data_IF_858353181298
#
_entry.id   IF_858353181298
#
_cell.length_a   1.000
_cell.length_b   1.000
_cell.length_c   1.000
_cell.angle_alpha   90.00
_cell.angle_beta   90.00
_cell.angle_gamma   90.00
#
_symmetry.space_group_name_H-M   'P 1'
#
loop_
_entity.id
_entity.type
_entity.pdbx_description
1 polymer ?
#
# COMPACT_ATOMS: atom_id res chain seq x y z
N UNK A 1 -1.66 -31.50 -17.78
CA UNK A 1 -2.92 -31.73 -16.37
C UNK A 1 -3.32 -30.00 -15.58
N UNK A 2 -3.76 -29.39 -16.38
CA UNK A 2 -4.51 -27.70 -16.37
C UNK A 2 -5.75 -28.17 -15.16
N UNK A 3 -5.35 -27.92 -13.78
CA UNK A 3 -6.37 -27.08 -13.16
C UNK A 3 -7.46 -26.40 -13.55
N UNK A 4 -8.36 -27.23 -13.72
CA UNK A 4 -9.42 -26.05 -14.34
C UNK A 4 -9.76 -25.48 -12.87
N UNK A 5 -9.67 -24.00 -12.94
CA UNK A 5 -9.76 -23.08 -12.22
C UNK A 5 -11.10 -22.69 -11.71
N UNK A 6 -11.30 -23.10 -10.41
CA UNK A 6 -12.62 -23.22 -9.05
C UNK A 6 -13.02 -21.59 -10.09
N UNK A 7 -14.21 -21.94 -11.03
CA UNK A 7 -15.05 -20.58 -11.15
C UNK A 7 -15.94 -20.44 -9.89
N UNK A 8 -15.79 -19.76 -8.80
CA UNK A 8 -16.31 -19.70 -7.68
C UNK A 8 -17.36 -18.58 -8.26
N UNK A 9 -18.32 -18.95 -8.14
CA UNK A 9 -19.69 -18.39 -9.12
C UNK A 9 -20.07 -17.46 -7.56
N UNK A 10 -19.61 -16.15 -8.18
CA UNK A 10 -20.13 -15.30 -6.57
C UNK A 10 -21.94 -14.83 -7.11
N UNK A 11 -22.39 -14.52 -6.89
CA UNK A 11 -23.71 -14.12 -6.84
C UNK A 11 -23.57 -12.16 -7.18
N UNK A 12 -24.46 -11.58 -7.93
CA UNK A 12 -24.01 -10.12 -8.09
C UNK A 12 -24.44 -9.36 -7.27
N UNK A 13 -24.28 -9.78 -6.11
CA UNK A 13 -24.18 -8.68 -4.38
C UNK A 13 -22.92 -8.29 -4.51
N UNK A 14 -21.49 -9.37 -5.30
CA UNK A 14 -20.54 -9.32 -4.87
C UNK A 14 -19.65 -8.14 -6.03
N UNK A 15 -20.41 -7.94 -7.04
CA UNK A 15 -19.99 -6.76 -7.89
C UNK A 15 -20.21 -5.76 -6.99
N UNK A 16 -21.13 -5.18 -6.55
CA UNK A 16 -21.37 -3.70 -6.30
C UNK A 16 -20.14 -3.64 -4.47
N UNK A 17 -20.14 -4.90 -4.11
CA UNK A 17 -19.32 -5.24 -3.05
C UNK A 17 -17.61 -4.62 -3.47
N UNK A 18 -17.97 -5.35 -4.63
CA UNK A 18 -16.19 -4.73 -5.05
C UNK A 18 -16.13 -3.64 -5.22
N UNK A 19 -17.04 -2.85 -6.18
CA UNK A 19 -16.62 -1.34 -6.21
C UNK A 19 -16.72 -0.80 -5.29
N UNK A 20 -17.40 -0.70 -4.28
CA UNK A 20 -17.32 -0.09 -3.14
C UNK A 20 -15.95 -0.25 -2.26
N UNK A 21 -15.55 -1.21 -2.51
CA UNK A 21 -14.12 -2.06 -1.91
C UNK A 21 -13.11 -1.22 -2.21
N UNK A 22 -13.17 -1.02 -3.90
CA UNK A 22 -12.03 -0.22 -4.76
C UNK A 22 -11.93 1.21 -4.23
N UNK A 23 -13.37 1.84 -3.96
CA UNK A 23 -13.60 2.71 -3.29
C UNK A 23 -12.52 3.25 -1.90
N UNK A 24 -13.05 2.21 -1.18
CA UNK A 24 -12.31 2.03 -0.06
C UNK A 24 -10.59 1.95 -0.02
N UNK A 25 -10.02 1.14 -0.83
CA UNK A 25 -9.21 0.94 -1.05
C UNK A 25 -8.17 2.39 -1.39
N UNK A 26 -8.89 2.88 -2.48
CA UNK A 26 -8.73 4.27 -2.86
C UNK A 26 -8.72 5.39 -1.55
N UNK A 27 -9.52 5.48 -0.97
CA UNK A 27 -9.30 6.30 0.36
C UNK A 27 -7.97 5.57 1.35
N UNK A 28 -7.83 4.53 1.40
CA UNK A 28 -6.78 4.08 1.98
C UNK A 28 -5.58 4.74 1.55
N UNK A 29 -5.08 4.47 0.31
CA UNK A 29 -3.98 4.67 -0.37
C UNK A 29 -3.90 6.28 0.25
N UNK A 30 -4.86 7.36 -0.29
CA UNK A 30 -5.37 8.68 0.20
C UNK A 30 -4.49 8.72 1.36
N UNK A 31 -5.34 8.31 2.22
CA UNK A 31 -5.39 8.24 4.15
C UNK A 31 -3.79 7.87 4.01
N UNK A 32 -2.63 6.85 3.39
CA UNK A 32 -1.12 6.87 4.12
C UNK A 32 -0.65 7.82 3.08
N UNK A 33 -1.18 8.07 1.88
CA UNK A 33 0.00 9.38 1.57
C UNK A 33 -0.57 10.53 2.45
N UNK A 34 -1.28 10.98 2.86
CA UNK A 34 -1.31 12.15 3.49
C UNK A 34 -0.50 12.14 5.06
N UNK A 35 -0.64 10.97 5.71
CA UNK A 35 -0.42 10.53 6.30
C UNK A 35 1.52 10.32 6.72
N UNK A 36 1.84 10.28 6.05
CA UNK A 36 3.29 9.59 5.64
C UNK A 36 3.96 10.99 4.78
N UNK A 37 3.38 11.40 3.92
CA UNK A 37 3.88 12.53 2.91
C UNK A 37 4.03 14.13 3.54
N UNK A 38 2.95 14.36 4.50
CA UNK A 38 2.97 15.55 4.73
C UNK A 38 3.25 15.67 6.09
N UNK A 39 3.43 16.60 6.79
CA UNK A 39 3.88 17.61 7.96
C UNK A 39 2.35 17.88 8.97
N UNK A 40 1.46 16.87 9.17
CA UNK A 40 0.27 16.93 10.25
C UNK A 40 0.41 17.72 11.41
N UNK A 41 -0.70 18.55 11.81
CA UNK A 41 -1.01 18.36 13.11
C UNK A 41 -1.54 17.18 13.60
N UNK A 42 -1.28 17.47 14.93
CA UNK A 42 -1.78 16.11 15.81
C UNK A 42 -3.36 15.71 15.72
N UNK A 43 -3.53 17.40 15.57
CA UNK A 43 -5.79 16.89 15.35
C UNK A 43 -5.81 15.82 14.20
N UNK A 44 -5.09 16.21 13.13
CA UNK A 44 -5.46 15.78 11.74
C UNK A 44 -4.76 14.24 11.78
N UNK A 45 -3.39 14.22 12.57
CA UNK A 45 -3.04 13.03 12.58
C UNK A 45 -3.89 11.62 13.03
N UNK A 46 -4.54 12.30 14.31
CA UNK A 46 -5.83 11.27 15.08
C UNK A 46 -6.84 11.20 13.99
N UNK A 47 -7.53 12.03 13.05
CA UNK A 47 -8.46 12.14 12.35
C UNK A 47 -8.22 10.83 11.59
N UNK A 48 -6.80 10.69 11.02
CA UNK A 48 -6.17 9.87 9.83
C UNK A 48 -6.16 8.33 10.53
N UNK A 49 -5.63 8.01 11.83
CA UNK A 49 -5.30 7.17 12.20
C UNK A 49 -7.07 6.68 12.51
N UNK A 50 -7.80 6.79 13.13
CA UNK A 50 -9.46 6.65 13.09
C UNK A 50 -9.92 6.41 11.93
N UNK A 51 -9.69 7.14 10.80
CA UNK A 51 -9.98 6.67 9.71
C UNK A 51 -9.25 5.13 9.04
N UNK A 52 -8.14 5.04 9.23
CA UNK A 52 -6.86 3.99 9.00
C UNK A 52 -7.85 2.35 10.01
N UNK A 53 -7.81 2.99 10.77
CA UNK A 53 -8.69 1.81 11.84
C UNK A 53 -10.13 1.11 11.45
N UNK A 54 -11.09 2.86 10.88
CA UNK A 54 -12.08 2.65 10.31
C UNK A 54 -12.07 1.58 8.70
N UNK A 55 -11.31 1.32 8.17
CA UNK A 55 -10.70 0.84 6.85
C UNK A 55 -10.34 -0.39 7.08
N UNK A 56 -9.43 -0.63 8.30
CA UNK A 56 -8.82 -2.22 8.95
C UNK A 56 -10.58 -2.67 8.77
N UNK A 57 -11.57 -2.44 9.47
CA UNK A 57 -12.83 -3.00 9.99
C UNK A 57 -13.50 -3.40 8.42
N UNK A 58 -13.41 -2.40 7.58
CA UNK A 58 -14.48 -2.63 5.93
C UNK A 58 -13.60 -4.06 5.72
N UNK A 59 -11.78 -3.71 5.79
CA UNK A 59 -11.33 -5.21 4.55
C UNK A 59 -11.61 -6.33 5.91
N UNK A 60 -11.69 -5.96 6.84
CA UNK A 60 -11.99 -7.52 7.72
C UNK A 60 -13.05 -7.78 7.25
N UNK A 61 -14.22 -6.91 7.61
CA UNK A 61 -15.68 -7.19 7.70
C UNK A 61 -16.06 -7.81 6.25
N UNK A 62 -15.51 -7.38 5.07
CA UNK A 62 -15.70 -8.07 3.62
C UNK A 62 -15.19 -9.51 3.54
N UNK A 63 -13.83 -9.75 3.92
CA UNK A 63 -13.05 -11.49 4.25
C UNK A 63 -14.27 -12.20 5.12
N UNK A 64 -14.73 -11.69 6.20
CA UNK A 64 -16.02 -12.49 6.50
C UNK A 64 -17.17 -12.70 6.01
N UNK A 65 -17.94 -11.17 5.47
CA UNK A 65 -18.97 -11.09 4.72
C UNK A 65 -19.24 -12.06 3.44
N UNK A 66 -18.30 -11.94 2.49
CA UNK A 66 -17.50 -13.04 2.09
C UNK A 66 -17.76 -14.31 2.11
N UNK A 67 -16.77 -14.56 2.90
CA UNK A 67 -16.97 -15.92 3.46
C UNK A 67 -18.59 -16.20 4.25
N UNK A 68 -18.99 -15.67 4.32
CA UNK A 68 -20.33 -16.07 5.17
C UNK A 68 -21.61 -16.07 3.90
N UNK A 69 -21.72 -15.49 2.78
CA UNK A 69 -21.96 -15.96 1.52
C UNK A 69 -21.49 -17.25 0.30
N UNK A 70 -20.27 -17.70 0.92
CA UNK A 70 -19.78 -18.58 0.34
C UNK A 70 -20.46 -19.68 0.55
N UNK A 71 -20.92 -20.49 -0.60
CA UNK A 71 -21.98 -21.60 -0.36
C UNK A 71 -21.11 -22.73 0.26
N UNK A 72 -20.12 -22.71 -0.25
CA UNK A 72 -19.02 -23.99 0.04
C UNK A 72 -18.08 -23.09 0.74
N UNK A 73 -17.94 -23.02 2.18
CA UNK A 73 -16.88 -22.19 3.19
C UNK A 73 -15.27 -22.96 2.69
N UNK A 74 -15.00 -23.84 2.80
CA UNK A 74 -13.57 -24.84 2.79
C UNK A 74 -13.12 -24.57 1.20
N UNK A 75 -14.06 -24.03 0.11
CA UNK A 75 -13.41 -23.98 -1.16
C UNK A 75 -12.95 -22.42 -1.22
N UNK A 76 -14.09 -21.33 -1.10
CA UNK A 76 -13.62 -20.06 -0.45
C UNK A 76 -11.98 -19.76 0.45
N UNK A 77 -11.84 -20.52 1.87
CA UNK A 77 -10.65 -20.31 2.01
C UNK A 77 -9.92 -21.11 1.58
N UNK A 78 -9.93 -22.14 1.00
CA UNK A 78 -8.99 -22.46 0.02
C UNK A 78 -8.54 -21.23 -1.19
N UNK A 79 -9.35 -20.77 -1.98
CA UNK A 79 -8.90 -19.83 -3.06
C UNK A 79 -8.36 -18.62 -2.60
N UNK A 80 -8.97 -18.26 -0.86
CA UNK A 80 -8.18 -17.01 -0.70
C UNK A 80 -7.56 -17.14 0.50
N UNK A 81 -6.49 -18.17 0.77
CA UNK A 81 -5.65 -18.71 1.53
C UNK A 81 -4.80 -17.43 2.26
N UNK A 82 -4.58 -16.61 1.02
CA UNK A 82 -3.53 -15.63 1.28
C UNK A 82 -3.99 -14.38 2.28
N UNK A 83 -5.47 -14.06 1.88
CA UNK A 83 -6.29 -13.32 2.72
C UNK A 83 -6.63 -13.80 4.12
N UNK A 84 -6.71 -15.10 3.92
CA UNK A 84 -6.87 -15.48 5.37
C UNK A 84 -5.79 -15.51 6.43
N UNK A 85 -4.55 -15.82 5.84
CA UNK A 85 -3.28 -16.13 6.60
C UNK A 85 -3.01 -14.76 7.00
N UNK A 86 -3.34 -13.42 5.99
CA UNK A 86 -2.99 -11.97 6.69
C UNK A 86 -4.32 -11.70 7.75
N UNK A 87 -5.09 -12.20 7.62
CA UNK A 87 -6.28 -11.65 8.53
C UNK A 87 -5.97 -11.97 9.73
N UNK A 88 -5.47 -13.78 10.07
CA UNK A 88 -5.08 -14.13 11.21
C UNK A 88 -3.66 -13.98 11.65
N UNK A 89 -2.68 -13.58 10.79
CA UNK A 89 -1.42 -12.91 11.61
C UNK A 89 -1.69 -11.50 12.16
N UNK A 90 -2.81 -10.84 11.55
CA UNK A 90 -3.17 -9.23 12.22
C UNK A 90 -3.74 -9.59 13.49
N UNK A 91 -4.41 -10.50 13.42
CA UNK A 91 -5.03 -10.98 14.82
C UNK A 91 -4.32 -11.62 15.90
N UNK A 92 -3.71 -12.17 15.92
CA UNK A 92 -2.38 -12.72 16.27
C UNK A 92 -1.76 -11.41 16.86
N UNK A 93 -1.15 -10.61 16.16
CA UNK A 93 -0.12 -9.68 16.51
C UNK A 93 -0.85 -8.40 17.51
N UNK A 94 -2.52 -8.79 17.02
CA UNK A 94 -2.74 -7.74 18.48
C UNK A 94 -2.87 -8.25 19.62
N UNK A 95 -3.54 -9.75 19.26
CA UNK A 95 -3.54 -10.25 20.85
C UNK A 95 -2.59 -10.47 21.65
N UNK A 96 -1.31 -10.45 20.98
CA UNK A 96 0.02 -10.57 21.41
C UNK A 96 0.61 -8.80 21.86
N UNK A 97 0.15 -8.19 21.36
CA UNK A 97 0.40 -6.77 21.54
C UNK A 97 1.00 -6.57 22.92
N UNK A 98 -0.10 -6.57 24.15
CA UNK A 98 0.19 -6.25 25.41
C UNK A 98 1.08 -6.69 25.88
N UNK A 99 1.31 -8.50 25.27
CA UNK A 99 3.07 -9.39 26.19
C UNK A 99 3.73 -8.39 25.61
N UNK A 100 3.87 -7.83 24.32
CA UNK A 100 5.15 -7.65 23.75
C UNK A 100 5.62 -6.33 24.77
N UNK A 101 4.63 -5.41 25.29
CA UNK A 101 5.42 -4.54 25.93
C UNK A 101 6.09 -4.75 27.35
N UNK A 102 5.56 -6.00 27.63
CA UNK A 102 5.74 -6.71 28.86
C UNK A 102 7.27 -7.08 28.83
N UNK A 103 7.68 -7.62 27.97
CA UNK A 103 8.85 -8.54 27.61
C UNK A 103 10.00 -6.95 28.13
N UNK A 104 11.22 -6.73 28.55
CA UNK A 104 11.60 -5.32 28.43
C UNK A 104 12.72 -5.77 27.34
N UNK A 105 13.18 -6.50 26.65
CA UNK A 105 14.12 -6.35 25.76
C UNK A 105 13.14 -6.20 24.47
N UNK A 106 11.99 -6.81 24.23
CA UNK A 106 11.78 -6.44 23.13
C UNK A 106 10.87 -5.28 23.01
N UNK A 107 10.39 -4.41 24.71
CA UNK A 107 10.01 -2.75 24.30
C UNK A 107 11.17 -1.91 24.41
N UNK A 108 12.18 -1.94 25.15
CA UNK A 108 13.52 -1.72 24.34
C UNK A 108 13.58 -1.34 22.89
N UNK A 109 14.04 -2.51 22.20
CA UNK A 109 13.98 -2.77 20.80
C UNK A 109 12.80 -2.08 19.99
N UNK A 110 11.72 -1.87 20.24
CA UNK A 110 10.38 -1.11 19.53
C UNK A 110 10.52 0.22 20.00
N UNK A 111 11.00 0.75 21.38
CA UNK A 111 11.88 2.13 21.74
C UNK A 111 12.47 2.54 20.83
N UNK A 112 13.25 1.75 20.58
CA UNK A 112 14.85 2.37 19.48
C UNK A 112 13.62 2.69 18.17
N UNK A 113 12.99 1.86 17.51
CA UNK A 113 11.84 2.26 16.26
C UNK A 113 10.99 3.52 16.33
N UNK A 114 10.35 3.74 17.58
CA UNK A 114 9.81 4.80 17.48
C UNK A 114 8.64 4.48 18.38
N UNK A 115 8.10 2.67 18.83
CA UNK A 115 7.19 3.18 18.96
C UNK A 115 7.26 2.42 20.36
N UNK A 116 6.81 3.16 21.49
CA UNK A 116 6.79 3.40 22.79
C UNK A 116 5.82 2.77 23.48
N UNK A 117 4.36 3.08 22.94
CA UNK A 117 3.57 2.47 23.39
C UNK A 117 2.49 1.24 23.01
N UNK A 118 1.51 0.75 23.45
CA UNK A 118 0.55 -0.35 22.65
C UNK A 118 -0.29 0.32 22.04
N UNK A 119 -0.50 1.49 22.00
CA UNK A 119 -1.29 2.35 21.29
C UNK A 119 -1.08 2.74 19.86
N UNK A 120 0.27 2.58 19.65
CA UNK A 120 1.60 3.16 18.72
C UNK A 120 1.69 1.94 18.12
N UNK A 121 2.14 0.88 18.27
CA UNK A 121 2.26 -0.39 18.00
C UNK A 121 0.98 -0.90 17.23
N UNK A 122 -0.26 -0.75 17.63
CA UNK A 122 -1.64 -1.15 17.51
C UNK A 122 -1.78 -0.39 16.16
N UNK A 123 -1.27 0.99 15.83
CA UNK A 123 -1.80 1.86 14.55
C UNK A 123 -0.61 1.43 13.38
N UNK A 124 0.62 1.27 13.90
CA UNK A 124 1.88 0.12 13.00
C UNK A 124 1.08 -0.48 12.55
N UNK A 125 0.64 -1.48 13.01
CA UNK A 125 0.51 -3.07 12.85
C UNK A 125 -1.14 -2.87 11.86
N UNK A 126 -1.51 -1.91 11.98
CA UNK A 126 -3.11 -1.34 11.15
C UNK A 126 -2.74 -0.71 9.68
N UNK A 127 -1.74 0.28 9.77
CA UNK A 127 -0.96 0.50 8.89
C UNK A 127 -0.45 -0.49 7.82
N UNK A 128 0.40 -1.28 8.06
CA UNK A 128 1.00 -2.76 7.73
C UNK A 128 0.13 -4.15 7.22
N UNK A 129 -1.23 -4.47 7.92
CA UNK A 129 -2.34 -4.73 7.33
C UNK A 129 -2.69 -3.94 6.36
N UNK A 130 -3.06 -2.63 6.18
CA UNK A 130 -3.78 -1.78 5.41
C UNK A 130 -2.60 -1.91 3.71
N UNK A 131 -1.20 -2.08 3.49
CA UNK A 131 -0.43 -2.07 3.28
C UNK A 131 -0.71 -3.45 2.36
N UNK A 132 -0.17 -4.43 3.44
CA UNK A 132 -0.31 -5.76 2.74
C UNK A 132 -1.75 -6.35 1.68
N UNK A 133 -2.96 -6.24 2.31
CA UNK A 133 -4.61 -6.02 1.84
C UNK A 133 -4.15 -5.52 0.74
N UNK A 134 -3.96 -3.93 0.99
CA UNK A 134 -3.77 -3.27 -0.53
C UNK A 134 -3.20 -3.85 -1.63
N UNK A 135 -1.96 -4.71 -1.59
CA UNK A 135 -1.29 -5.14 -2.24
C UNK A 135 -1.90 -6.60 -3.02
N UNK A 136 -2.71 -7.00 -2.35
CA UNK A 136 -3.46 -8.25 -2.65
C UNK A 136 -4.63 -8.27 -3.38
N UNK A 137 -4.94 -6.32 -3.58
CA UNK A 137 -5.88 -6.17 -4.56
C UNK A 137 -5.63 -5.35 -5.14
N UNK A 138 -4.69 -4.95 -5.59
CA UNK A 138 -3.81 -4.31 -6.88
C UNK A 138 -4.44 -5.19 -8.11
N UNK A 139 -4.32 -6.60 -8.10
CA UNK A 139 -4.85 -7.86 -9.46
C UNK A 139 -5.93 -7.29 -9.75
N UNK A 140 -7.15 -7.00 -8.74
CA UNK A 140 -8.46 -6.50 -9.14
C UNK A 140 -8.50 -5.14 -10.07
N UNK A 141 -7.86 -4.32 -9.28
CA UNK A 141 -7.65 -2.91 -9.89
C UNK A 141 -7.68 -3.20 -11.56
N UNK A 142 -6.58 -3.97 -11.71
CA UNK A 142 -6.12 -3.80 -13.12
C UNK A 142 -7.40 -4.84 -14.19
N UNK A 143 -8.07 -5.21 -13.37
CA UNK A 143 -9.05 -5.79 -14.50
C UNK A 143 -9.74 -4.31 -15.38
N UNK A 144 -9.84 -3.34 -15.41
CA UNK A 144 -9.88 -2.48 -16.20
C UNK A 144 -9.21 -2.04 -17.43
N UNK A 145 -7.92 -2.61 -17.70
CA UNK A 145 -7.31 -1.79 -18.79
C UNK A 145 -7.39 -3.36 -19.78
N UNK A 146 -8.07 -4.10 -19.84
CA UNK A 146 -8.04 -5.26 -20.50
C UNK A 146 -9.39 -5.06 -21.82
N UNK A 147 -10.04 -3.71 -21.65
CA UNK A 147 -11.09 -3.11 -22.30
C UNK A 147 -10.55 -2.63 -23.36
N UNK A 148 -9.64 -1.85 -23.24
CA UNK A 148 -9.35 -0.72 -24.25
C UNK A 148 -8.16 -1.73 -25.37
N UNK A 149 -8.81 -1.56 -26.31
CA UNK A 149 -8.28 -1.99 -28.04
C UNK A 149 -7.24 -1.06 -28.17
N UNK A 150 -5.90 -0.90 -27.09
CA UNK A 150 -5.19 0.22 -27.96
C UNK A 150 -3.82 -0.60 -28.34
N UNK A 151 -3.64 -0.16 -28.52
CA UNK A 151 -2.05 -0.33 -29.60
C UNK A 151 -1.28 -0.97 -28.55
N UNK A 152 -0.34 -2.05 -28.37
CA UNK A 152 0.60 -2.71 -27.61
C UNK A 152 1.59 -1.51 -26.99
N UNK A 153 2.24 -0.97 -27.76
CA UNK A 153 3.45 -0.15 -27.69
C UNK A 153 2.93 1.26 -27.28
N UNK A 154 2.04 1.54 -27.41
CA UNK A 154 0.79 2.57 -26.67
C UNK A 154 0.81 2.53 -25.48
N UNK A 155 0.51 1.40 -24.95
CA UNK A 155 -0.05 0.98 -23.60
C UNK A 155 1.39 0.64 -22.41
N UNK A 156 2.91 0.35 -23.37
CA UNK A 156 3.41 0.92 -22.62
C UNK A 156 4.67 1.92 -22.41
N UNK A 157 3.99 3.17 -23.42
CA UNK A 157 4.50 4.40 -23.22
C UNK A 157 3.35 5.04 -22.22
N UNK A 158 2.15 4.60 -22.19
CA UNK A 158 1.19 5.16 -20.99
C UNK A 158 1.55 4.48 -19.46
N UNK A 159 1.89 3.41 -19.68
CA UNK A 159 2.83 2.40 -18.36
C UNK A 159 3.83 3.30 -17.62
N UNK A 160 5.12 3.86 -18.44
CA UNK A 160 6.29 4.32 -18.13
C UNK A 160 5.47 6.13 -17.65
N UNK A 161 4.59 6.63 -18.79
CA UNK A 161 4.09 7.83 -18.06
C UNK A 161 3.43 8.20 -16.97
N UNK A 162 2.63 7.49 -16.40
CA UNK A 162 1.72 7.19 -15.01
C UNK A 162 2.85 6.47 -14.16
N UNK A 163 3.83 5.65 -14.38
CA UNK A 163 4.70 5.67 -13.28
C UNK A 163 5.46 6.33 -12.91
N UNK A 164 6.09 6.93 -14.28
CA UNK A 164 7.27 8.50 -13.93
C UNK A 164 6.21 9.92 -12.88
N UNK A 165 5.09 9.96 -13.52
CA UNK A 165 3.84 10.99 -13.10
C UNK A 165 3.77 10.78 -11.61
N UNK A 166 3.42 9.26 -11.13
CA UNK A 166 3.04 8.85 -9.83
C UNK A 166 4.62 9.12 -8.86
N UNK A 167 5.70 8.33 -9.39
CA UNK A 167 6.90 8.42 -8.59
C UNK A 167 7.13 10.45 -8.84
N UNK A 168 6.79 11.27 -9.45
CA UNK A 168 7.17 12.43 -9.40
C UNK A 168 6.03 13.29 -8.81
N UNK A 169 5.48 12.98 -8.51
CA UNK A 169 4.10 13.41 -7.06
C UNK A 169 4.49 13.02 -5.95
N UNK A 170 4.76 11.82 -5.77
CA UNK A 170 5.75 11.17 -4.48
C UNK A 170 6.57 11.57 -3.66
N UNK A 171 7.74 11.67 -5.11
CA UNK A 171 9.07 12.61 -4.52
C UNK A 171 8.57 14.45 -4.45
N UNK A 172 7.74 15.19 -4.80
CA UNK A 172 7.44 16.13 -4.44
C UNK A 172 6.73 16.85 -3.05
N UNK A 173 6.18 15.51 -2.28
CA UNK A 173 5.88 15.50 -1.29
C UNK A 173 6.82 16.06 -0.06
N UNK A 174 6.37 16.27 0.85
CA UNK A 174 6.99 17.71 1.79
C UNK A 174 8.11 16.67 2.84
N UNK A 175 7.32 15.19 3.00
CA UNK A 175 8.33 14.36 3.28
C UNK A 175 9.06 13.58 2.62
N UNK A 176 9.13 13.48 1.42
CA UNK A 176 9.91 13.17 0.61
C UNK A 176 11.44 13.77 0.48
N UNK A 177 11.41 14.94 1.17
CA UNK A 177 12.20 16.13 0.80
C UNK A 177 13.42 16.08 2.65
N UNK A 178 14.70 15.90 2.30
CA UNK A 178 15.34 16.13 3.70
C UNK A 178 15.10 17.30 4.30
N UNK A 179 14.93 17.82 5.56
CA UNK A 179 14.90 18.88 6.22
C UNK A 179 15.08 20.44 5.51
N UNK A 180 14.67 21.16 5.49
CA UNK A 180 15.60 22.79 5.02
C UNK A 180 15.51 22.57 3.42
N UNK A 181 15.29 21.63 3.17
CA UNK A 181 15.43 21.02 1.20
C UNK A 181 14.10 20.87 0.47
N UNK A 182 13.65 21.94 -0.61
CA UNK A 182 12.72 21.72 -1.38
C UNK A 182 13.07 21.44 -2.74
N UNK A 183 12.39 20.35 -3.39
CA UNK A 183 12.57 19.65 -4.76
C UNK A 183 11.51 20.41 -5.70
N UNK A 184 11.98 20.97 -6.36
CA UNK A 184 11.63 21.84 -7.90
C UNK A 184 10.40 20.45 -8.16
N UNK A 185 9.78 20.77 -9.21
CA UNK A 185 9.06 19.90 -10.55
C UNK A 185 9.74 19.37 -11.28
N UNK A 186 11.27 20.26 -11.86
CA UNK A 186 11.98 19.60 -12.53
C UNK A 186 12.73 18.63 -11.79
N UNK A 187 13.41 18.47 -11.11
CA UNK A 187 14.49 18.51 -10.34
C UNK A 187 13.63 16.52 -9.84
N UNK A 188 12.49 16.79 -9.64
CA UNK A 188 11.50 15.61 -8.86
C UNK A 188 11.28 14.93 -10.60
N UNK A 189 10.83 15.29 -11.46
CA UNK A 189 10.24 14.90 -12.90
C UNK A 189 11.44 14.02 -13.48
N UNK A 190 12.94 14.65 -13.38
CA UNK A 190 13.63 14.06 -13.87
C UNK A 190 14.55 13.01 -13.11
N UNK A 191 14.39 13.12 -11.53
CA UNK A 191 14.99 12.14 -10.63
C UNK A 191 14.49 10.91 -11.01
N UNK A 192 12.86 10.97 -11.19
CA UNK A 192 11.60 9.66 -10.92
C UNK A 192 11.95 9.37 -12.69
N UNK A 193 11.82 10.16 -13.90
CA UNK A 193 12.80 9.12 -15.23
C UNK A 193 14.10 8.67 -15.36
N UNK A 194 15.02 8.75 -14.33
CA UNK A 194 15.58 8.57 -14.49
C UNK A 194 16.08 7.30 -13.85
N UNK A 195 15.19 7.60 -12.46
CA UNK A 195 15.16 6.29 -11.67
C UNK A 195 13.72 4.97 -12.34
N UNK A 196 13.13 5.29 -13.29
CA UNK A 196 12.19 4.80 -13.83
C UNK A 196 12.57 3.55 -15.02
N UNK A 197 13.83 4.90 -15.25
CA UNK A 197 14.74 3.96 -17.20
C UNK A 197 15.98 3.71 -16.62
N UNK A 198 16.32 3.23 -15.09
CA UNK A 198 17.24 2.29 -14.92
C UNK A 198 18.64 3.58 -14.93
N UNK A 199 19.03 4.49 -15.43
CA UNK A 199 19.94 5.40 -16.57
C UNK A 199 20.90 6.03 -15.05
N UNK A 200 20.83 6.12 -13.91
CA UNK A 200 21.37 6.51 -13.07
C UNK A 200 22.32 8.18 -13.05
N UNK A 201 21.25 8.79 -13.68
CA UNK A 201 21.59 10.04 -13.40
C UNK A 201 21.10 11.15 -12.59
N UNK A 202 21.62 11.68 -12.13
CA UNK A 202 21.31 12.49 -10.79
C UNK A 202 21.04 13.97 -11.05
N UNK A 203 20.48 14.67 -10.43
CA UNK A 203 20.54 16.34 -10.45
C UNK A 203 20.40 16.77 -9.38
N UNK A 204 20.36 16.44 -7.98
CA UNK A 204 20.44 16.54 -6.84
C UNK A 204 21.00 15.43 -6.12
N UNK A 205 22.00 15.18 -5.25
CA UNK A 205 22.48 13.92 -4.25
C UNK A 205 21.23 13.36 -3.59
N UNK A 206 20.99 12.41 -4.08
CA UNK A 206 20.23 11.72 -3.64
C UNK A 206 20.06 10.73 -2.41
N UNK A 207 21.69 11.24 -1.46
CA UNK A 207 21.67 10.39 -0.27
C UNK A 207 21.26 12.02 0.72
N UNK A 208 21.84 13.02 0.44
CA UNK A 208 21.58 13.54 0.97
C UNK A 208 20.31 14.70 0.86
N UNK A 209 19.98 14.47 0.03
CA UNK A 209 18.49 15.44 -0.84
C UNK A 209 17.53 14.81 0.02
N UNK A 210 17.15 13.85 -0.75
CA UNK A 210 15.72 12.99 0.07
C UNK A 210 15.83 12.36 0.90
N UNK A 211 14.93 12.56 1.93
CA UNK A 211 14.88 11.48 3.10
C UNK A 211 14.59 10.40 2.58
N UNK A 212 14.27 9.55 4.08
CA UNK A 212 13.83 7.94 3.52
C UNK A 212 12.60 7.42 2.77
N UNK A 213 11.90 8.69 2.90
CA UNK A 213 10.55 8.48 2.24
C UNK A 213 10.91 8.53 0.64
N UNK A 214 11.49 9.34 0.21
CA UNK A 214 11.89 9.83 -1.15
C UNK A 214 13.14 8.67 -1.67
N UNK A 215 14.08 8.35 -0.83
CA UNK A 215 14.52 7.37 -1.23
C UNK A 215 14.24 6.15 -0.82
N UNK A 216 13.45 5.36 -0.51
CA UNK A 216 12.13 4.49 -0.84
C UNK A 216 11.67 4.18 -2.22
N UNK A 217 10.92 5.93 -2.48
CA UNK A 217 10.14 5.86 -3.90
C UNK A 217 11.08 5.67 -4.77
N UNK A 218 12.30 6.15 -4.76
CA UNK A 218 13.19 6.38 -5.83
C UNK A 218 13.68 4.57 -6.42
N UNK A 219 14.09 4.12 -5.23
CA UNK A 219 14.21 2.34 -5.03
C UNK A 219 12.77 1.55 -5.59
N UNK A 220 11.75 2.09 -5.69
CA UNK A 220 10.70 1.18 -5.81
C UNK A 220 10.55 1.70 -7.37
N UNK A 221 11.15 2.80 -7.64
CA UNK A 221 10.84 3.37 -9.35
C UNK A 221 12.22 2.57 -10.05
N UNK A 222 13.18 2.22 -9.60
CA UNK A 222 14.14 1.02 -10.22
C UNK A 222 13.70 -0.31 -10.18
N UNK A 223 13.58 -0.52 -9.32
CA UNK A 223 12.90 -1.79 -9.18
C UNK A 223 11.80 -1.81 -10.49
N UNK A 224 10.78 -1.27 -9.99
CA UNK A 224 9.56 -1.60 -11.02
C UNK A 224 10.21 -1.48 -12.43
N UNK A 225 11.08 -0.34 -13.06
CA UNK A 225 11.80 0.18 -14.09
C UNK A 225 12.77 -1.17 -14.53
N UNK A 226 13.40 -1.77 -13.46
CA UNK A 226 14.61 -3.07 -14.25
C UNK A 226 13.94 -4.28 -13.92
N UNK A 227 12.81 -4.55 -13.81
CA UNK A 227 11.86 -5.53 -13.70
C UNK A 227 10.88 -5.58 -15.13
N UNK A 228 11.26 -4.42 -15.98
CA UNK A 228 10.45 -4.39 -16.97
C UNK A 228 9.05 -4.12 -16.31
N UNK A 229 8.43 -2.69 -17.90
CA UNK A 229 7.15 -2.40 -17.74
C UNK A 229 6.29 -3.59 -18.84
#
# INVERSE_FOLDING_TARGET
>A
MLKEGIVINYPKVTSHLNIFITGVALTAILSLILEYGFYLGVKTEALLHRLDLFIVGIFLAEFFFKLALAKEKRAYLIANKVDGVVIGVFFVLILFINKLFTAPELAQFLGRIGIVSPAEAYIVISQGYILVALLLKLPQLNKALLILKLNPSLVVILAFLTIIGIGTMLLLLPRSTASGKETTFLDALFTATSATCVTGLIVVDTGTHFSLLGQLTILSLVQIGGLGL
#
